data_IF_017526326984
#
_entry.id   IF_017526326984
#
_cell.length_a   1.000
_cell.length_b   1.000
_cell.length_c   1.000
_cell.angle_alpha   90.00
_cell.angle_beta   90.00
_cell.angle_gamma   90.00
#
_symmetry.space_group_name_H-M   'P 1'
#
loop_
_entity.id
_entity.type
_entity.pdbx_description
1 polymer ?
#
# COMPACT_ATOMS: atom_id res chain seq x y z
N UNK A 1 16.92 -5.02 -5.20
CA UNK A 1 17.31 -4.62 -3.81
C UNK A 1 18.22 -4.73 -3.39
N UNK A 2 18.56 -3.48 -2.59
CA UNK A 2 20.05 -3.29 -1.87
C UNK A 2 19.86 -3.34 -0.50
N UNK A 3 20.96 -3.17 0.28
CA UNK A 3 21.14 -2.80 1.77
C UNK A 3 22.40 -2.62 2.29
N UNK A 4 22.31 -1.17 3.41
CA UNK A 4 23.65 -0.48 3.19
C UNK A 4 23.01 -0.49 4.57
N UNK A 5 24.54 -0.20 5.86
CA UNK A 5 24.65 0.38 7.30
C UNK A 5 24.35 2.32 7.05
N UNK A 6 23.91 2.24 8.04
CA UNK A 6 23.14 3.24 8.85
C UNK A 6 24.22 4.79 8.46
N UNK A 7 25.62 4.07 8.96
CA UNK A 7 26.74 5.16 9.09
C UNK A 7 26.92 5.40 7.65
N UNK A 8 27.13 4.45 6.69
CA UNK A 8 27.31 4.75 5.33
C UNK A 8 25.85 5.47 4.13
N UNK A 9 24.92 4.91 4.81
CA UNK A 9 23.95 6.00 3.83
C UNK A 9 23.32 7.51 4.53
N UNK A 10 23.59 7.64 5.67
CA UNK A 10 23.36 8.88 6.03
C UNK A 10 24.88 9.81 4.79
N UNK A 11 26.09 9.25 4.39
CA UNK A 11 26.88 9.92 3.38
C UNK A 11 26.84 9.97 2.12
N UNK A 12 25.87 8.93 1.64
CA UNK A 12 25.08 8.81 0.48
C UNK A 12 23.44 8.65 0.21
N UNK A 13 22.89 9.67 1.22
CA UNK A 13 21.76 10.03 0.92
C UNK A 13 20.95 10.47 -0.28
N UNK A 14 21.84 11.41 -1.12
CA UNK A 14 21.28 11.11 -2.54
C UNK A 14 21.34 9.97 -3.53
N UNK A 15 22.26 9.51 -3.44
CA UNK A 15 22.48 8.40 -4.37
C UNK A 15 21.69 7.26 -3.92
N UNK A 16 21.65 7.13 -2.52
CA UNK A 16 20.00 6.17 -2.05
C UNK A 16 18.97 6.32 -2.36
N UNK A 17 18.44 7.74 -2.81
CA UNK A 17 17.38 8.11 -2.86
C UNK A 17 17.46 7.93 -4.87
N UNK A 18 18.18 8.34 -5.93
CA UNK A 18 18.21 7.80 -6.99
C UNK A 18 17.89 6.34 -7.13
N UNK A 19 18.66 5.68 -6.31
CA UNK A 19 18.11 4.54 -6.27
C UNK A 19 16.86 3.70 -5.82
N UNK A 20 16.69 4.41 -5.14
CA UNK A 20 15.27 4.17 -4.59
C UNK A 20 13.69 4.16 -5.57
N UNK A 21 13.98 4.90 -6.72
CA UNK A 21 13.07 5.41 -7.52
C UNK A 21 12.77 3.70 -8.48
N UNK A 22 14.13 3.11 -8.51
CA UNK A 22 13.91 1.57 -9.23
C UNK A 22 13.65 0.67 -8.29
N UNK A 23 14.47 0.60 -7.08
CA UNK A 23 14.17 -0.72 -5.89
C UNK A 23 14.33 -0.35 -4.20
N UNK A 24 13.42 -0.89 -3.77
CA UNK A 24 13.78 -0.38 -2.30
C UNK A 24 15.25 -1.03 -1.71
N UNK A 25 15.65 0.21 -0.82
CA UNK A 25 16.96 -0.12 -0.08
C UNK A 25 16.46 0.11 1.65
N UNK A 26 17.22 -1.17 1.99
CA UNK A 26 17.27 -1.55 3.11
C UNK A 26 18.44 -0.72 3.81
N UNK A 27 17.88 0.08 5.27
CA UNK A 27 18.61 0.49 5.94
C UNK A 27 18.74 -0.27 7.20
N UNK A 28 20.36 -0.28 7.45
CA UNK A 28 20.50 -1.18 8.53
C UNK A 28 21.12 -0.78 9.83
N UNK A 29 21.07 -0.82 10.74
CA UNK A 29 21.42 -0.42 12.49
C UNK A 29 22.04 -1.60 13.32
N UNK A 30 23.01 -1.74 13.43
CA UNK A 30 23.84 -2.97 14.14
C UNK A 30 23.18 -4.40 13.67
N UNK A 31 23.50 -4.56 12.03
CA UNK A 31 23.17 -5.82 11.42
C UNK A 31 21.43 -6.00 11.54
N UNK A 32 20.94 -4.83 12.06
CA UNK A 32 19.27 -5.32 11.97
C UNK A 32 18.78 -4.24 10.93
N UNK A 33 17.46 -4.90 10.04
CA UNK A 33 16.84 -4.20 9.09
C UNK A 33 16.18 -3.00 9.84
N UNK A 34 16.15 -1.71 10.17
CA UNK A 34 15.79 -0.85 10.59
C UNK A 34 14.76 0.00 10.28
N UNK A 35 15.14 0.50 8.65
CA UNK A 35 14.52 1.57 7.50
C UNK A 35 14.64 0.61 6.30
N UNK A 36 13.47 1.30 5.38
CA UNK A 36 13.74 0.83 4.07
C UNK A 36 13.31 2.55 3.15
N UNK A 37 14.15 2.52 2.20
CA UNK A 37 13.98 3.77 1.41
C UNK A 37 13.28 3.11 0.28
N UNK A 38 11.51 3.78 -0.28
CA UNK A 38 11.07 3.51 -1.56
C UNK A 38 11.10 4.81 -2.34
N UNK A 39 10.80 4.62 -3.12
CA UNK A 39 9.94 5.94 -3.93
C UNK A 39 8.34 6.00 -3.68
N UNK A 40 8.16 7.58 -3.28
CA UNK A 40 7.21 7.57 -3.23
C UNK A 40 5.60 7.17 -3.93
N UNK A 41 6.01 6.52 -5.58
CA UNK A 41 4.97 6.20 -5.92
C UNK A 41 4.84 4.59 -5.67
N UNK A 42 5.72 4.07 -5.28
CA UNK A 42 5.91 2.79 -5.12
C UNK A 42 5.42 2.84 -3.19
N UNK A 43 5.44 3.48 -2.64
CA UNK A 43 4.83 4.02 -1.41
C UNK A 43 2.87 3.96 -1.51
N UNK A 44 2.99 4.70 -2.62
CA UNK A 44 1.65 5.19 -2.94
C UNK A 44 0.83 3.55 -3.12
N UNK A 45 1.47 3.03 -4.34
CA UNK A 45 0.92 1.92 -4.10
C UNK A 45 0.61 0.98 -3.00
N UNK A 46 1.68 0.79 -2.23
CA UNK A 46 1.65 -0.11 -1.10
C UNK A 46 -0.01 0.31 -0.48
N UNK A 47 -0.60 1.25 0.06
CA UNK A 47 -0.86 2.05 0.36
C UNK A 47 -2.77 1.83 0.17
N UNK A 48 -2.33 1.74 -1.63
CA UNK A 48 -3.95 1.19 -2.53
C UNK A 48 -3.77 -0.42 -2.51
N UNK A 49 -2.94 -0.78 -2.34
CA UNK A 49 -2.60 -2.62 -1.94
C UNK A 49 -3.08 -2.90 -1.30
N UNK A 50 -3.27 -1.92 -0.45
CA UNK A 50 -4.34 -2.37 1.11
C UNK A 50 -4.88 -2.08 1.84
N UNK A 51 -5.77 -0.99 1.04
CA UNK A 51 -7.01 -0.65 0.83
C UNK A 51 -7.94 -1.84 -0.50
N UNK A 52 -6.77 -2.21 -1.06
CA UNK A 52 -7.87 -3.14 -2.27
C UNK A 52 -8.16 -4.40 -1.59
N UNK A 53 -7.01 -4.71 -0.56
CA UNK A 53 -7.27 -6.18 0.65
C UNK A 53 -8.69 -6.06 1.23
N UNK A 54 -8.51 -4.73 1.90
CA UNK A 54 -9.98 -4.60 2.51
C UNK A 54 -11.24 -4.27 1.34
N UNK A 55 -11.35 -4.09 0.56
CA UNK A 55 -12.44 -4.30 -0.64
C UNK A 55 -12.66 -5.51 -0.27
N UNK A 56 -12.08 -6.18 -1.41
CA UNK A 56 -11.83 -7.75 -1.04
C UNK A 56 -12.25 -8.40 -0.50
N UNK A 57 -12.02 -8.15 0.85
CA UNK A 57 -12.29 -8.98 2.29
C UNK A 57 -14.41 -8.69 1.97
N UNK A 58 -14.26 -7.36 2.09
CA UNK A 58 -16.07 -6.63 1.88
C UNK A 58 -16.93 -7.41 1.21
N UNK A 59 -16.28 -6.97 -0.07
CA UNK A 59 -16.83 -7.88 -1.30
C UNK A 59 -17.48 -9.34 -1.08
N UNK A 60 -16.38 -10.37 0.11
CA UNK A 60 -16.11 -11.65 -0.22
C UNK A 60 -17.24 -11.68 1.31
N UNK A 61 -17.42 -11.15 2.40
CA UNK A 61 -18.20 -10.94 3.69
C UNK A 61 -19.97 -10.83 3.01
N UNK A 62 -19.76 -9.62 1.64
CA UNK A 62 -21.16 -9.37 0.93
C UNK A 62 -21.41 -9.97 0.24
N UNK A 63 -20.90 -11.36 -0.06
CA UNK A 63 -21.21 -12.56 -1.00
C UNK A 63 -21.72 -13.46 -0.64
N UNK A 64 -21.07 -13.61 0.77
CA UNK A 64 -21.06 -14.92 2.07
C UNK A 64 -22.55 -14.46 2.28
N UNK A 65 -23.10 -13.33 2.59
CA UNK A 65 -24.27 -12.80 3.14
C UNK A 65 -25.69 -14.23 3.00
N UNK A 66 -26.22 -14.25 3.42
CA UNK A 66 -27.71 -14.77 3.18
C UNK A 66 -28.85 -13.56 2.81
N UNK A 67 -29.28 -13.65 1.67
CA UNK A 67 -30.11 -12.78 1.30
C UNK A 67 -30.23 -11.97 -0.08
N UNK A 68 -31.59 -11.62 -0.11
CA UNK A 68 -31.69 -10.92 -1.74
C UNK A 68 -31.06 -9.73 -2.03
N UNK A 69 -30.09 -9.62 -2.87
CA UNK A 69 -29.66 -8.36 -3.45
C UNK A 69 -30.63 -7.03 -3.78
N UNK A 70 -30.51 -6.36 -3.63
CA UNK A 70 -31.14 -4.77 -3.17
C UNK A 70 -31.36 -4.62 -4.87
N UNK A 71 -32.15 -4.37 -5.52
CA UNK A 71 -32.78 -4.07 -7.26
C UNK A 71 -31.71 -2.69 -7.03
N UNK A 72 -31.34 -1.97 -7.99
CA UNK A 72 -30.46 -1.01 -8.60
C UNK A 72 -31.49 0.57 -8.33
N UNK A 73 -32.99 0.27 -8.80
CA UNK A 73 -34.03 1.44 -8.34
C UNK A 73 -34.11 1.41 -7.68
N UNK A 74 -34.56 0.74 -6.38
CA UNK A 74 -34.32 0.88 -5.26
C UNK A 74 -33.31 1.89 -4.49
N UNK A 75 -32.03 1.26 -4.70
CA UNK A 75 -30.77 1.70 -4.24
C UNK A 75 -30.57 3.25 -4.42
N UNK A 76 -30.88 3.78 -5.76
CA UNK A 76 -31.07 5.00 -6.40
C UNK A 76 -32.07 5.97 -5.34
N UNK A 77 -33.61 5.16 -5.39
CA UNK A 77 -34.21 5.65 -4.37
C UNK A 77 -34.61 6.03 -3.10
N UNK A 78 -33.61 5.07 -2.22
CA UNK A 78 -33.28 5.79 -1.14
C UNK A 78 -31.71 6.49 -0.69
N UNK A 79 -31.12 6.76 -1.62
CA UNK A 79 -29.66 7.63 -1.97
C UNK A 79 -30.43 9.20 -2.53
N UNK A 80 -31.91 9.22 -3.10
CA UNK A 80 -32.28 10.29 -3.30
C UNK A 80 -31.89 10.57 -4.62
N UNK A 81 -30.99 9.72 -5.79
CA UNK A 81 -31.17 9.46 -6.97
C UNK A 81 -32.20 9.64 -8.17
N UNK A 82 -32.85 8.99 -7.47
CA UNK A 82 -34.47 9.25 -8.70
C UNK A 82 -34.91 10.46 -8.92
#
# INVERSE_FOLDING_TARGET
MSTINITDARSHLPELIEKAESEPVFIERRGHRAAVLVSPERYEQMLDAVEEVEDIAAFDAAMAEEGENIPWAQVKADLGWG
#
